data_IF_366929662318
#
_entry.id   IF_366929662318
#
_cell.length_a   1.000
_cell.length_b   1.000
_cell.length_c   1.000
_cell.angle_alpha   90.00
_cell.angle_beta   90.00
_cell.angle_gamma   90.00
#
_symmetry.space_group_name_H-M   'P 1'
#
loop_
_entity.id
_entity.type
_entity.pdbx_description
1 polymer ?
#
# COMPACT_ATOMS: atom_id res chain seq x y z
N UNK A 1 3.38 -1.14 -24.77
CA UNK A 1 3.40 -0.72 -23.53
C UNK A 1 4.12 0.38 -23.21
N UNK A 2 3.79 1.53 -22.52
CA UNK A 2 4.93 2.35 -22.65
C UNK A 2 5.10 3.21 -21.23
N UNK A 3 6.34 3.52 -20.51
CA UNK A 3 6.63 3.78 -19.03
C UNK A 3 6.77 5.15 -19.04
N UNK A 4 5.75 5.80 -18.25
CA UNK A 4 5.88 7.44 -17.59
C UNK A 4 7.13 7.78 -17.10
N UNK A 5 7.68 8.90 -17.80
CA UNK A 5 8.68 9.29 -16.93
C UNK A 5 8.13 10.13 -15.82
N UNK A 6 9.62 10.52 -14.91
CA UNK A 6 9.13 11.10 -13.50
C UNK A 6 8.27 12.22 -13.84
N UNK A 7 8.99 13.20 -14.79
CA UNK A 7 8.02 14.51 -14.98
C UNK A 7 6.80 14.91 -15.40
N UNK A 8 6.40 13.47 -15.85
CA UNK A 8 4.68 13.38 -16.47
C UNK A 8 4.05 12.85 -15.14
N UNK A 9 4.87 11.99 -14.36
CA UNK A 9 4.27 11.28 -13.29
C UNK A 9 3.88 12.68 -12.16
N UNK A 10 4.86 13.71 -11.74
CA UNK A 10 4.96 14.74 -11.05
C UNK A 10 4.32 15.86 -11.64
N UNK A 11 3.66 16.01 -12.60
CA UNK A 11 2.40 16.77 -13.46
C UNK A 11 1.27 16.27 -12.88
N UNK A 12 0.93 14.69 -12.89
CA UNK A 12 0.05 14.47 -12.63
C UNK A 12 -0.24 14.52 -11.35
N UNK A 13 0.42 14.12 -10.53
CA UNK A 13 0.41 14.47 -9.02
C UNK A 13 -0.28 16.18 -8.61
N UNK A 14 0.20 16.71 -9.50
CA UNK A 14 0.37 18.55 -8.92
C UNK A 14 -1.17 18.80 -10.01
N UNK A 15 -1.22 18.01 -10.78
CA UNK A 15 -2.39 19.09 -11.73
C UNK A 15 -3.80 17.99 -11.92
N UNK A 16 -3.45 16.67 -11.41
CA UNK A 16 -4.88 16.02 -11.83
C UNK A 16 -5.00 15.02 -10.35
N UNK A 17 -4.18 15.58 -9.06
CA UNK A 17 -4.08 14.76 -8.22
C UNK A 17 -4.13 12.93 -8.18
N UNK A 18 -3.20 12.53 -8.65
CA UNK A 18 -2.71 11.68 -8.95
C UNK A 18 -2.20 10.28 -7.50
N UNK A 19 -1.69 11.49 -6.81
CA UNK A 19 -1.07 10.50 -5.68
C UNK A 19 -1.57 11.81 -4.60
N UNK A 20 -2.47 11.25 -3.97
CA UNK A 20 -2.48 12.35 -2.41
C UNK A 20 -1.68 12.38 -1.37
N UNK A 21 -1.54 12.91 -0.32
CA UNK A 21 -1.28 13.48 0.95
C UNK A 21 0.10 12.79 0.86
N UNK A 22 1.00 13.04 -0.21
CA UNK A 22 2.52 12.82 -0.48
C UNK A 22 3.79 13.85 0.41
N UNK A 23 4.16 13.17 0.91
CA UNK A 23 5.86 13.98 1.38
C UNK A 23 6.39 15.04 0.40
N UNK A 24 6.44 16.07 1.17
CA UNK A 24 7.28 17.45 0.38
C UNK A 24 8.20 16.82 -0.50
N UNK A 25 9.38 15.82 0.51
CA UNK A 25 10.63 15.33 -0.01
C UNK A 25 10.34 14.60 -1.53
N UNK A 26 9.63 13.49 -1.70
CA UNK A 26 8.87 12.64 -2.73
C UNK A 26 8.51 13.93 -3.78
N UNK A 27 8.07 14.90 -3.77
CA UNK A 27 7.95 16.07 -4.69
C UNK A 27 8.71 16.14 -5.03
N UNK A 28 9.80 16.96 -4.48
CA UNK A 28 10.74 17.86 -4.49
C UNK A 28 12.18 17.41 -4.56
N UNK A 29 12.71 15.76 -4.71
CA UNK A 29 13.17 15.27 -5.04
C UNK A 29 13.52 13.93 -5.79
N UNK A 30 12.60 13.67 -6.28
CA UNK A 30 11.52 12.67 -7.16
C UNK A 30 13.51 11.53 -8.31
N UNK A 31 13.26 10.62 -7.71
CA UNK A 31 14.50 9.78 -8.75
C UNK A 31 13.87 8.84 -9.95
N UNK A 32 14.23 8.83 -10.71
CA UNK A 32 13.66 7.62 -12.02
C UNK A 32 12.64 7.87 -12.35
N UNK A 33 12.11 6.66 -12.54
CA UNK A 33 10.70 6.77 -12.96
C UNK A 33 9.66 6.21 -11.63
N UNK A 34 10.08 6.28 -10.24
CA UNK A 34 9.37 5.87 -9.33
C UNK A 34 9.18 6.88 -8.46
N UNK A 35 8.06 7.02 -7.38
CA UNK A 35 7.97 7.67 -6.59
C UNK A 35 8.12 6.98 -5.42
N UNK A 36 8.89 7.52 -3.91
CA UNK A 36 9.00 6.96 -3.14
C UNK A 36 7.63 7.63 -2.18
N UNK A 37 7.11 6.49 -1.16
CA UNK A 37 5.61 6.06 -0.76
C UNK A 37 5.90 5.84 0.96
N UNK A 38 5.26 6.95 1.70
CA UNK A 38 5.55 6.38 3.03
C UNK A 38 4.62 5.31 3.31
N UNK A 39 4.90 4.34 4.79
CA UNK A 39 4.59 3.72 5.11
C UNK A 39 3.28 3.85 5.82
N UNK A 40 1.87 3.17 6.54
CA UNK A 40 0.48 4.00 6.88
C UNK A 40 0.24 3.36 7.62
N UNK A 41 0.22 2.06 7.38
CA UNK A 41 -0.10 0.46 8.34
C UNK A 41 0.51 -0.44 8.02
N UNK A 42 0.71 -2.02 8.59
CA UNK A 42 1.15 -3.07 8.14
C UNK A 42 0.02 -3.59 8.93
N UNK A 43 -0.19 -4.95 8.37
CA UNK A 43 -0.94 -5.63 9.15
C UNK A 43 -0.41 -7.33 8.41
N UNK A 44 -0.05 -7.95 9.84
CA UNK A 44 0.23 -9.20 10.05
C UNK A 44 -0.61 -10.60 9.75
N UNK A 45 -0.36 -11.16 8.21
CA UNK A 45 -1.87 -12.24 8.06
C UNK A 45 -1.37 -13.28 9.21
N UNK A 46 -2.24 -13.35 9.81
CA UNK A 46 -2.49 -14.73 10.72
C UNK A 46 -3.30 -15.30 10.38
N UNK A 47 -3.92 -15.95 9.21
CA UNK A 47 -4.35 -16.89 8.57
C UNK A 47 -4.26 -16.82 7.44
N UNK A 48 -3.78 -17.64 6.83
CA UNK A 48 -3.94 -17.88 5.09
C UNK A 48 -4.77 -18.35 4.92
N UNK A 49 -4.71 -17.57 3.18
CA UNK A 49 -5.24 -17.73 2.04
C UNK A 49 -6.72 -17.56 1.92
N UNK A 50 -6.71 -16.51 1.26
CA UNK A 50 -7.50 -15.46 0.40
C UNK A 50 -8.28 -16.79 -0.90
N UNK A 51 -9.52 -16.65 -0.76
CA UNK A 51 -10.43 -17.69 -1.67
C UNK A 51 -11.96 -16.97 -2.22
N UNK A 52 -12.33 -17.51 -3.29
CA UNK A 52 -13.31 -17.38 -3.91
C UNK A 52 -14.37 -18.87 -3.42
N UNK A 53 -15.53 -18.99 -2.78
CA UNK A 53 -15.67 -19.93 -2.16
C UNK A 53 -17.04 -20.36 -3.52
N UNK A 54 -17.09 -21.62 -4.32
CA UNK A 54 -17.78 -21.33 -5.45
C UNK A 54 -18.84 -21.85 -4.83
N UNK A 55 -20.40 -20.90 -5.64
CA UNK A 55 -21.86 -21.46 -5.51
C UNK A 55 -22.34 -21.48 -6.44
N UNK A 56 -22.72 -22.66 -5.87
CA UNK A 56 -23.23 -23.57 -7.51
C UNK A 56 -24.61 -23.73 -7.70
N UNK A 57 -25.32 -23.12 -7.20
CA UNK A 57 -27.04 -22.19 -7.44
C UNK A 57 -26.82 -21.06 -7.99
N UNK A 58 -25.88 -20.20 -8.08
CA UNK A 58 -26.37 -18.93 -8.89
C UNK A 58 -24.91 -18.22 -9.70
N UNK A 59 -24.08 -19.01 -9.30
CA UNK A 59 -22.44 -18.43 -10.23
C UNK A 59 -22.10 -17.33 -9.37
N UNK A 60 -22.70 -16.76 -8.19
CA UNK A 60 -22.22 -15.67 -7.14
C UNK A 60 -21.13 -16.45 -6.30
N UNK A 61 -19.82 -16.18 -6.38
CA UNK A 61 -18.85 -17.04 -5.25
C UNK A 61 -18.74 -16.01 -4.34
N UNK A 62 -18.57 -16.27 -2.94
CA UNK A 62 -18.41 -15.83 -1.94
C UNK A 62 -17.23 -15.71 -1.84
N UNK A 63 -16.70 -14.53 -1.59
CA UNK A 63 -14.95 -13.85 -1.11
C UNK A 63 -14.55 -14.16 0.13
N UNK A 64 -13.63 -14.49 0.20
CA UNK A 64 -12.84 -15.05 1.60
C UNK A 64 -11.58 -14.40 1.82
N UNK A 65 -11.31 -13.25 2.68
CA UNK A 65 -9.95 -12.94 2.95
C UNK A 65 -9.35 -13.02 3.42
N UNK A 66 -7.90 -13.18 3.80
CA UNK A 66 -6.86 -13.62 4.59
C UNK A 66 -7.30 -12.46 5.91
N UNK A 67 -7.40 -13.49 7.04
CA UNK A 67 -7.11 -12.46 8.05
C UNK A 67 -6.01 -12.19 9.01
N UNK A 68 -6.19 -10.84 9.28
CA UNK A 68 -4.85 -9.98 9.61
C UNK A 68 -5.09 -9.27 10.81
N UNK A 69 -3.98 -9.09 11.33
CA UNK A 69 -3.97 -8.04 12.71
C UNK A 69 -3.20 -6.74 12.41
N UNK A 70 -3.69 -5.87 12.74
CA UNK A 70 -2.49 -4.43 12.68
C UNK A 70 -1.48 -4.48 13.61
N UNK A 71 -0.58 -4.27 13.37
CA UNK A 71 0.67 -4.49 14.35
C UNK A 71 1.32 -3.17 13.84
N UNK A 72 0.99 -2.20 13.01
CA UNK A 72 1.49 -0.72 13.00
C UNK A 72 0.71 -0.09 12.09
N UNK A 73 0.13 1.32 12.56
CA UNK A 73 -0.51 1.96 12.03
C UNK A 73 0.27 3.67 12.27
N UNK A 74 0.91 4.47 11.39
CA UNK A 74 1.42 5.76 11.71
C UNK A 74 0.40 6.93 12.25
N UNK A 75 0.72 7.52 13.17
CA UNK A 75 0.13 8.11 13.79
C UNK A 75 0.55 10.18 14.02
N UNK A 76 -0.21 10.78 13.12
CA UNK A 76 0.38 12.05 13.19
C UNK A 76 1.43 12.33 14.77
N UNK A 77 2.78 13.24 14.16
CA UNK A 77 3.53 13.27 15.12
C UNK A 77 4.43 12.05 15.09
N UNK A 78 4.27 11.20 14.86
CA UNK A 78 5.01 10.03 15.19
C UNK A 78 6.62 9.94 14.37
N UNK A 79 7.36 10.01 14.83
CA UNK A 79 8.86 10.68 14.05
C UNK A 79 9.89 9.41 14.10
N UNK A 80 9.22 8.10 15.14
CA UNK A 80 10.34 7.42 15.57
C UNK A 80 10.11 5.88 15.63
N UNK A 81 9.14 5.88 15.11
CA UNK A 81 8.69 4.62 15.40
C UNK A 81 8.97 3.51 14.63
N UNK A 82 9.02 2.19 14.73
CA UNK A 82 9.43 0.91 13.61
C UNK A 82 8.91 0.00 13.83
N UNK A 83 9.02 -1.14 12.98
CA UNK A 83 8.31 -2.36 13.27
C UNK A 83 9.23 -2.99 12.80
N UNK A 84 9.30 -4.67 13.37
CA UNK A 84 10.22 -5.53 13.11
C UNK A 84 9.55 -6.26 12.12
N UNK A 85 9.95 -6.80 11.44
CA UNK A 85 9.74 -7.98 10.06
C UNK A 85 10.45 -9.40 10.37
N UNK A 86 9.72 -10.31 10.66
CA UNK A 86 10.41 -11.65 11.15
C UNK A 86 10.27 -12.34 9.98
N UNK A 87 11.05 -13.20 9.60
CA UNK A 87 11.60 -14.42 8.39
C UNK A 87 10.38 -14.85 8.57
N UNK A 88 9.93 -15.37 7.46
CA UNK A 88 8.64 -16.68 7.38
C UNK A 88 7.09 -16.26 7.63
N UNK A 89 7.05 -14.65 8.09
CA UNK A 89 5.62 -14.16 8.09
C UNK A 89 5.55 -13.47 7.21
N UNK A 90 3.72 -13.22 6.74
CA UNK A 90 3.74 -12.19 5.66
C UNK A 90 2.71 -10.81 5.89
N UNK A 91 2.99 -9.64 5.60
CA UNK A 91 2.51 -8.57 5.97
C UNK A 91 1.63 -8.27 4.86
N UNK A 92 0.65 -7.09 5.35
CA UNK A 92 0.33 -6.27 3.86
C UNK A 92 0.37 -5.18 4.70
N UNK A 93 0.78 -4.31 3.60
CA UNK A 93 1.22 -3.17 3.57
C UNK A 93 0.17 -1.75 3.44
N UNK A 94 0.31 -1.09 3.80
CA UNK A 94 -0.89 0.17 3.28
C UNK A 94 -0.20 1.41 3.29
N UNK A 95 -0.06 2.16 2.29
CA UNK A 95 0.79 3.43 2.13
C UNK A 95 -0.12 4.62 3.00
N UNK A 96 0.57 5.37 3.43
CA UNK A 96 -0.13 6.64 3.95
C UNK A 96 -0.34 7.54 2.57
N UNK A 97 0.04 7.89 1.93
CA UNK A 97 -0.80 8.19 0.12
C UNK A 97 -2.04 7.76 -0.15
#
# INVERSE_FOLDING_TARGET
>A
MSVIGINEIVRRIKEENLITDLGGRDLSAPEGTGIDLRLGAVHKIIEGGAYIEADGAAGLGKRHGVKTEEVYRLKEGDTQDTIVIKPGEYYLVQTAE
#
